data_IF_814571906959
#
_entry.id   IF_814571906959
#
_cell.length_a   1.000
_cell.length_b   1.000
_cell.length_c   1.000
_cell.angle_alpha   90.00
_cell.angle_beta   90.00
_cell.angle_gamma   90.00
#
_symmetry.space_group_name_H-M   'P 1'
#
loop_
_entity.id
_entity.type
_entity.pdbx_description
1 polymer ?
#
# COMPACT_ATOMS: atom_id res chain seq x y z
N UNK A 1 10.59 -19.50 12.41
CA UNK A 1 10.01 -18.81 13.87
C UNK A 1 9.93 -17.43 13.53
N UNK A 2 8.57 -17.49 13.60
CA UNK A 2 8.22 -15.35 13.39
C UNK A 2 7.75 -15.29 14.35
N UNK A 3 8.79 -13.88 15.05
CA UNK A 3 8.15 -13.33 16.32
C UNK A 3 7.46 -11.61 15.94
N UNK A 4 6.50 -11.55 16.51
CA UNK A 4 5.58 -10.39 16.39
C UNK A 4 6.17 -9.42 17.84
N UNK A 5 6.38 -8.26 17.32
CA UNK A 5 7.53 -7.26 18.26
C UNK A 5 6.45 -6.07 18.41
N UNK A 6 6.69 -5.68 19.87
CA UNK A 6 5.92 -4.19 19.44
C UNK A 6 6.95 -3.01 18.83
N UNK A 7 6.25 -1.77 19.03
CA UNK A 7 6.74 -0.76 17.90
C UNK A 7 7.81 -0.02 18.63
N UNK A 8 8.95 -0.21 17.32
CA UNK A 8 10.56 0.12 17.57
C UNK A 8 10.49 1.25 18.20
N UNK A 9 9.50 2.53 18.12
CA UNK A 9 9.54 4.05 19.14
C UNK A 9 9.33 4.38 20.51
N UNK A 10 8.09 3.43 20.96
CA UNK A 10 7.94 3.31 22.47
C UNK A 10 8.63 2.28 23.44
N UNK A 11 8.56 1.13 22.76
CA UNK A 11 9.46 -0.38 23.22
C UNK A 11 10.86 -0.62 22.85
N UNK A 12 10.98 -1.53 24.29
CA UNK A 12 12.66 -2.28 23.62
C UNK A 12 12.63 -3.45 22.89
N UNK A 13 11.42 -3.83 22.90
CA UNK A 13 10.91 -5.64 22.82
C UNK A 13 11.73 -5.79 21.85
N UNK A 14 11.11 -5.28 20.79
CA UNK A 14 11.69 -5.67 19.07
C UNK A 14 13.28 -5.17 18.67
N UNK A 15 14.37 -4.39 19.45
CA UNK A 15 15.18 -4.41 19.66
C UNK A 15 16.28 -5.89 20.48
N UNK A 16 15.31 -6.36 21.75
CA UNK A 16 16.21 -7.33 22.21
C UNK A 16 16.29 -8.83 21.59
N UNK A 17 14.74 -8.84 20.92
CA UNK A 17 14.55 -9.82 19.90
C UNK A 17 14.68 -10.15 18.38
N UNK A 18 15.80 -8.63 17.92
CA UNK A 18 15.84 -8.44 16.79
C UNK A 18 17.64 -9.13 16.77
N UNK A 19 18.58 -9.12 17.70
CA UNK A 19 19.35 -9.19 18.27
C UNK A 19 20.01 -10.77 18.05
N UNK A 20 18.65 -11.59 18.63
CA UNK A 20 18.85 -13.06 18.43
C UNK A 20 18.44 -13.92 16.81
N UNK A 21 17.34 -12.50 16.13
CA UNK A 21 16.99 -13.42 14.66
C UNK A 21 18.02 -13.20 13.83
N UNK A 22 17.79 -14.41 12.49
CA UNK A 22 18.65 -14.26 11.45
C UNK A 22 18.27 -13.11 10.43
N UNK A 23 16.92 -12.46 10.41
CA UNK A 23 16.56 -11.20 9.46
C UNK A 23 15.79 -10.60 10.60
N UNK A 24 15.11 -9.26 9.99
CA UNK A 24 14.52 -8.10 10.98
C UNK A 24 13.77 -7.39 9.06
N UNK A 25 12.82 -7.49 9.68
CA UNK A 25 11.55 -6.90 9.16
C UNK A 25 11.21 -5.75 9.27
N UNK A 26 11.38 -4.59 8.58
CA UNK A 26 10.72 -3.19 9.44
C UNK A 26 9.27 -2.83 8.91
N UNK A 27 7.81 -3.14 9.25
CA UNK A 27 7.06 -2.55 9.10
C UNK A 27 6.89 -1.12 8.95
N UNK A 28 6.59 -0.60 8.27
CA UNK A 28 5.55 0.88 8.38
C UNK A 28 3.93 1.09 7.96
N UNK A 29 2.58 1.38 8.46
CA UNK A 29 2.09 1.87 7.80
C UNK A 29 1.68 3.10 6.86
N UNK A 30 1.36 2.73 6.00
CA UNK A 30 1.47 4.25 4.45
C UNK A 30 0.54 4.85 5.38
N UNK A 31 0.67 6.50 4.97
CA UNK A 31 -0.41 7.46 5.17
C UNK A 31 -0.50 7.73 7.27
N UNK A 32 0.09 6.68 7.74
CA UNK A 32 0.24 6.88 9.37
C UNK A 32 1.95 7.09 9.56
N UNK A 33 3.05 6.43 9.15
CA UNK A 33 4.11 6.34 9.94
C UNK A 33 4.93 7.43 8.88
N UNK A 34 5.58 8.43 9.73
CA UNK A 34 6.16 9.38 9.15
C UNK A 34 7.73 8.71 8.66
N UNK A 35 8.09 9.87 7.82
CA UNK A 35 9.79 9.40 7.67
C UNK A 35 10.55 9.67 8.40
N UNK A 36 10.68 10.21 9.26
CA UNK A 36 11.39 10.53 10.63
C UNK A 36 11.50 9.77 11.75
N UNK A 37 10.02 8.90 12.07
CA UNK A 37 10.17 7.27 12.88
C UNK A 37 10.60 6.57 12.52
N UNK A 38 10.53 6.67 10.84
CA UNK A 38 10.94 5.23 10.42
C UNK A 38 12.28 5.36 10.44
N UNK A 39 12.64 6.92 10.22
CA UNK A 39 14.41 6.63 10.63
C UNK A 39 15.14 6.65 11.91
N UNK A 40 14.32 6.97 12.23
CA UNK A 40 14.93 6.90 14.12
C UNK A 40 14.57 5.58 14.45
N UNK A 41 13.72 4.35 13.78
CA UNK A 41 13.52 2.86 13.65
C UNK A 41 15.12 2.70 13.82
N UNK A 42 15.17 2.70 12.41
CA UNK A 42 16.58 2.35 11.99
C UNK A 42 17.53 3.01 13.11
N UNK A 43 18.12 3.77 12.97
CA UNK A 43 19.20 4.55 14.26
C UNK A 43 18.45 3.84 15.05
N UNK A 44 17.93 3.65 16.01
CA UNK A 44 17.80 2.72 16.95
C UNK A 44 18.60 1.42 16.87
N UNK A 45 17.89 0.43 15.76
CA UNK A 45 18.07 -0.93 15.59
C UNK A 45 19.75 -0.73 15.29
N UNK A 46 20.56 0.50 14.63
CA UNK A 46 21.82 0.43 14.47
C UNK A 46 22.22 0.59 15.99
N UNK A 47 22.02 0.98 16.84
CA UNK A 47 22.48 1.26 18.37
C UNK A 47 22.75 -0.05 18.89
N UNK A 48 22.36 -0.99 18.33
CA UNK A 48 22.14 -2.76 18.97
C UNK A 48 22.71 -3.51 17.88
N UNK A 49 23.60 -3.14 16.90
CA UNK A 49 24.04 -3.61 15.81
C UNK A 49 23.28 -4.39 14.58
N UNK A 50 21.92 -3.97 14.52
CA UNK A 50 20.34 -4.49 13.78
C UNK A 50 20.69 -3.48 12.95
N UNK A 51 20.76 -4.03 11.48
CA UNK A 51 20.07 -3.52 10.11
C UNK A 51 19.30 -4.54 9.88
N UNK A 52 17.59 -3.78 9.50
CA UNK A 52 16.78 -4.47 8.87
C UNK A 52 16.87 -4.93 7.52
N UNK A 53 16.29 -6.08 7.81
CA UNK A 53 16.91 -7.21 6.23
C UNK A 53 16.10 -6.34 5.24
N UNK A 54 14.94 -5.87 5.29
CA UNK A 54 14.07 -5.49 4.53
C UNK A 54 13.16 -4.47 5.32
N UNK A 55 12.15 -3.64 4.73
CA UNK A 55 11.34 -2.71 4.81
C UNK A 55 9.90 -3.00 4.01
N UNK A 56 8.87 -3.18 5.02
CA UNK A 56 7.56 -3.14 4.11
C UNK A 56 6.59 -2.29 4.55
N UNK A 57 6.03 -1.52 3.23
CA UNK A 57 5.02 -0.27 3.66
C UNK A 57 4.07 -1.34 3.36
N UNK A 58 3.69 -1.23 4.42
CA UNK A 58 1.82 -1.60 4.89
C UNK A 58 0.59 -0.86 4.70
N UNK A 59 -0.43 -1.25 3.82
CA UNK A 59 -1.48 -0.44 4.23
C UNK A 59 -1.48 0.94 2.86
N UNK A 60 -0.59 0.30 1.53
CA UNK A 60 -0.29 1.03 0.74
C UNK A 60 -1.70 0.89 -0.42
N UNK A 61 -2.70 2.23 -0.58
CA UNK A 61 -4.00 2.36 -0.76
C UNK A 61 -3.44 2.76 -2.39
N UNK A 62 -2.90 1.72 -3.16
CA UNK A 62 -3.12 1.44 -4.75
C UNK A 62 -2.49 2.09 -5.17
N UNK A 63 -0.98 2.09 -5.77
CA UNK A 63 -0.19 3.09 -6.29
C UNK A 63 -1.40 3.47 -8.05
N UNK A 64 -1.40 4.17 -8.54
CA UNK A 64 -1.74 4.09 -10.07
C UNK A 64 -1.38 3.02 -10.66
N UNK A 65 -2.70 2.22 -11.47
CA UNK A 65 -2.33 1.24 -12.16
C UNK A 65 -0.85 0.55 -12.43
N UNK A 66 -0.11 0.11 -11.25
CA UNK A 66 0.79 -0.88 -11.31
C UNK A 66 0.95 -1.59 -11.91
N UNK A 67 2.29 -2.09 -13.03
CA UNK A 67 2.26 -3.70 -13.40
C UNK A 67 1.99 -4.32 -12.01
N UNK A 68 2.90 -3.88 -10.71
CA UNK A 68 3.12 -4.67 -9.77
C UNK A 68 1.53 -5.13 -8.58
N UNK A 69 0.86 -4.16 -9.07
CA UNK A 69 -0.86 -4.56 -8.07
C UNK A 69 -1.97 -4.65 -9.33
N UNK A 70 -1.77 -6.07 -9.47
CA UNK A 70 -2.80 -6.48 -10.68
C UNK A 70 -3.53 -7.07 -9.51
N UNK A 71 -4.62 -5.98 -9.60
CA UNK A 71 -5.95 -6.43 -8.58
C UNK A 71 -7.19 -7.25 -9.65
N UNK A 72 -7.19 -8.20 -9.14
CA UNK A 72 -8.36 -9.30 -10.11
C UNK A 72 -9.91 -8.19 -10.20
N UNK A 73 -10.25 -7.86 -11.29
CA UNK A 73 -11.61 -7.42 -11.26
C UNK A 73 -12.53 -7.97 -10.95
N UNK A 74 -13.18 -7.71 -9.61
CA UNK A 74 -14.67 -8.01 -9.03
C UNK A 74 -15.84 -7.98 -9.78
N UNK A 75 -16.65 -9.13 -9.86
CA UNK A 75 -17.78 -8.63 -10.30
C UNK A 75 -18.74 -7.12 -9.98
N UNK A 76 -18.50 -7.01 -8.40
CA UNK A 76 -18.54 -5.32 -8.51
C UNK A 76 -18.26 -4.54 -9.73
N UNK A 77 -16.64 -4.52 -9.68
CA UNK A 77 -15.56 -3.62 -10.58
C UNK A 77 -16.26 -3.35 -12.03
N UNK A 78 -16.89 -5.03 -12.44
CA UNK A 78 -17.15 -4.82 -13.92
C UNK A 78 -18.74 -4.49 -14.26
N UNK A 79 -19.72 -4.31 -12.90
CA UNK A 79 -21.41 -3.92 -12.88
C UNK A 79 -21.00 -2.54 -12.71
N UNK A 80 -19.97 -1.61 -12.21
CA UNK A 80 -19.54 -0.52 -12.04
C UNK A 80 -18.99 0.28 -13.44
N UNK A 81 -18.36 -0.74 -13.80
CA UNK A 81 -17.81 -0.16 -15.47
C UNK A 81 -19.01 0.03 -16.09
N UNK A 82 -20.41 -1.19 -16.23
CA UNK A 82 -21.37 -1.37 -16.71
C UNK A 82 -22.26 -0.38 -16.72
N UNK A 83 -22.62 -0.01 -15.60
CA UNK A 83 -23.17 1.29 -15.36
C UNK A 83 -22.88 2.74 -15.99
N UNK A 84 -21.30 2.77 -15.83
CA UNK A 84 -20.69 3.93 -16.08
C UNK A 84 -20.87 4.08 -17.60
N UNK A 85 -21.21 2.87 -18.29
CA UNK A 85 -21.05 2.85 -19.75
C UNK A 85 -22.35 3.14 -20.39
N UNK A 86 -22.97 2.93 -19.88
CA UNK A 86 -25.10 3.04 -19.72
C UNK A 86 -25.30 4.27 -19.73
N UNK A 87 -24.69 4.87 -18.87
CA UNK A 87 -25.57 6.44 -18.45
C UNK A 87 -24.15 7.30 -19.18
N UNK A 88 -23.12 6.93 -19.40
CA UNK A 88 -22.37 7.76 -20.89
C UNK A 88 -23.06 7.53 -22.40
N UNK A 89 -23.47 6.28 -22.60
CA UNK A 89 -24.25 6.45 -24.05
C UNK A 89 -25.25 7.00 -24.10
N UNK A 90 -26.13 7.38 -22.82
CA UNK A 90 -27.40 7.56 -22.44
C UNK A 90 -27.00 9.07 -22.38
N UNK A 91 -25.71 9.49 -21.96
CA UNK A 91 -26.07 11.23 -21.76
C UNK A 91 -25.23 11.64 -23.40
N UNK A 92 -24.94 11.21 -24.51
CA UNK A 92 -24.36 11.16 -25.89
C UNK A 92 -26.00 12.33 -26.61
N UNK A 93 -25.83 13.28 -26.82
CA UNK A 93 -26.88 13.76 -27.30
C UNK A 93 -27.06 13.43 -28.69
N UNK A 94 -28.10 12.90 -29.46
CA UNK A 94 -28.74 12.30 -30.79
C UNK A 94 -28.28 13.68 -32.01
N UNK A 95 -27.00 13.87 -32.02
CA UNK A 95 -26.64 14.43 -33.15
C UNK A 95 -27.61 14.67 -34.36
N UNK A 96 -28.43 15.39 -34.63
CA UNK A 96 -29.70 15.17 -35.35
C UNK A 96 -28.94 14.47 -36.70
N UNK A 97 -30.15 14.18 -37.65
CA UNK A 97 -30.52 14.82 -38.28
C UNK A 97 -30.07 16.01 -39.73
N UNK A 98 -28.94 15.76 -40.11
CA UNK A 98 -28.10 16.75 -40.59
C UNK A 98 -27.48 15.89 -42.25
N UNK A 99 -28.16 15.67 -43.02
CA UNK A 99 -27.65 14.85 -44.22
C UNK A 99 -29.20 14.58 -45.07
N UNK A 100 -30.21 15.52 -45.01
CA UNK A 100 -31.13 15.54 -46.55
C UNK A 100 -31.71 16.90 -46.72
N UNK A 101 -30.90 17.32 -47.18
CA UNK A 101 -31.28 18.37 -48.24
C UNK A 101 -30.60 18.54 -49.84
#
# INVERSE_FOLDING_TARGET
MIVDSTPVIPISDARIVARHADATLLVARAGFALRRQVRQAIERLGLISVTPTAAILNYSVAVRRSSYYVRPTSEEDEAAKKRDARSRARSLPETRDAARR
#
